data_IF_565499698617
#
_entry.id   IF_565499698617
#
_cell.length_a   1.000
_cell.length_b   1.000
_cell.length_c   1.000
_cell.angle_alpha   90.00
_cell.angle_beta   90.00
_cell.angle_gamma   90.00
#
_symmetry.space_group_name_H-M   'P 1'
#
loop_
_entity.id
_entity.type
_entity.pdbx_description
1 polymer ?
#
# COMPACT_ATOMS: atom_id res chain seq x y z
N UNK A 1 -10.49 -19.88 4.85
CA UNK A 1 -8.89 -19.09 4.30
C UNK A 1 -8.19 -20.08 4.59
N UNK A 2 -7.35 -20.37 3.92
CA UNK A 2 -6.00 -21.07 4.13
C UNK A 2 -4.92 -19.63 5.15
N UNK A 3 -4.48 -20.12 5.62
CA UNK A 3 -3.63 -19.09 6.85
C UNK A 3 -2.32 -19.92 6.53
N UNK A 4 -1.50 -18.81 5.88
CA UNK A 4 0.23 -18.90 6.22
C UNK A 4 1.21 -18.30 7.22
N UNK A 5 2.09 -18.65 7.77
CA UNK A 5 2.74 -17.77 8.70
C UNK A 5 4.01 -17.37 8.07
N UNK A 6 4.30 -16.22 8.32
CA UNK A 6 5.41 -15.65 7.99
C UNK A 6 6.50 -14.77 9.14
N UNK A 7 7.57 -15.57 9.22
CA UNK A 7 8.20 -14.77 10.36
C UNK A 7 8.95 -13.68 10.13
N UNK A 8 8.97 -12.90 11.26
CA UNK A 8 9.19 -11.47 11.39
C UNK A 8 9.79 -11.18 12.77
N UNK A 9 10.56 -9.96 12.61
CA UNK A 9 11.34 -9.53 14.34
C UNK A 9 10.24 -9.36 15.09
N UNK A 10 10.62 -9.21 16.13
CA UNK A 10 10.00 -8.62 17.56
C UNK A 10 9.11 -7.14 17.39
N UNK A 11 10.47 -6.50 16.76
CA UNK A 11 9.96 -4.99 16.76
C UNK A 11 9.15 -4.95 15.52
N UNK A 12 9.39 -5.41 14.33
CA UNK A 12 7.88 -5.61 12.85
C UNK A 12 6.58 -5.80 13.86
N UNK A 13 7.16 -6.86 14.79
CA UNK A 13 5.59 -7.52 14.96
C UNK A 13 4.71 -6.40 15.98
N UNK A 14 5.56 -5.31 17.15
CA UNK A 14 5.07 -4.66 17.89
C UNK A 14 5.02 -2.92 17.04
N UNK A 15 5.55 -2.92 16.12
CA UNK A 15 5.57 -1.82 15.02
C UNK A 15 3.89 -2.34 14.66
N UNK A 16 3.36 -3.07 14.07
CA UNK A 16 2.02 -3.55 13.37
C UNK A 16 1.08 -3.41 14.42
N UNK A 17 1.22 -3.66 15.83
CA UNK A 17 0.24 -3.93 17.10
C UNK A 17 -0.07 -2.06 17.13
N UNK A 18 1.49 -1.29 16.85
CA UNK A 18 0.72 -0.24 17.32
C UNK A 18 0.13 0.77 15.92
N UNK A 19 0.20 0.19 14.87
CA UNK A 19 -0.58 0.58 13.21
C UNK A 19 -2.29 0.38 13.45
N UNK A 20 -2.16 -0.62 13.99
CA UNK A 20 -3.73 -1.23 13.99
C UNK A 20 -4.66 -0.87 15.20
N UNK A 21 -5.62 -0.68 14.40
CA UNK A 21 -6.92 -0.17 15.38
C UNK A 21 -7.61 -0.89 16.33
N UNK A 22 -8.32 -0.70 17.49
CA UNK A 22 -9.05 -1.85 18.19
C UNK A 22 -9.67 -2.58 17.18
N UNK A 23 -9.53 -4.13 17.65
CA UNK A 23 -10.92 -4.75 16.78
C UNK A 23 -10.01 -5.80 15.66
N UNK A 24 -8.91 -4.92 15.19
CA UNK A 24 -8.26 -5.31 14.25
C UNK A 24 -7.51 -6.32 14.33
N UNK A 25 -6.98 -7.31 13.43
CA UNK A 25 -6.25 -8.93 13.38
C UNK A 25 -4.47 -8.33 12.54
N UNK A 26 -4.40 -9.10 12.36
CA UNK A 26 -2.70 -9.01 11.87
C UNK A 26 -2.88 -8.92 10.56
N UNK A 27 -4.26 -10.10 10.24
CA UNK A 27 -4.12 -10.03 8.53
C UNK A 27 -4.55 -8.79 7.91
N UNK A 28 -5.61 -8.37 8.58
CA UNK A 28 -6.34 -6.78 8.43
C UNK A 28 -5.22 -5.88 8.18
N UNK A 29 -4.57 -6.09 9.09
CA UNK A 29 -3.28 -4.73 9.27
C UNK A 29 -2.72 -5.26 8.06
N UNK A 30 -2.25 -5.96 7.82
CA UNK A 30 -1.52 -6.57 6.54
C UNK A 30 -2.02 -5.91 5.35
N UNK A 31 -3.41 -6.44 5.18
CA UNK A 31 -4.33 -6.13 4.17
C UNK A 31 -4.29 -4.74 3.80
N UNK A 32 -4.19 -3.93 5.11
CA UNK A 32 -4.82 -2.20 4.53
C UNK A 32 -3.20 -1.90 4.33
N UNK A 33 -2.34 -2.08 4.89
CA UNK A 33 -0.85 -1.93 4.41
C UNK A 33 -0.69 -2.26 2.94
N UNK A 34 -0.84 -3.06 2.37
CA UNK A 34 -1.01 -3.35 0.89
C UNK A 34 -1.45 -2.50 0.38
N UNK A 35 -3.05 -2.32 0.85
CA UNK A 35 -4.31 -1.32 -0.33
C UNK A 35 -3.15 -0.16 0.25
N UNK A 36 -2.58 0.18 1.21
CA UNK A 36 -2.23 1.70 1.17
C UNK A 36 -0.82 2.09 0.29
N UNK A 37 0.02 1.01 -0.37
CA UNK A 37 1.54 0.71 -1.13
C UNK A 37 1.27 0.65 -1.78
N UNK A 38 -0.23 0.37 -2.84
CA UNK A 38 -0.85 0.48 -3.60
C UNK A 38 -1.39 1.16 -4.43
N UNK A 39 -1.71 2.22 -3.38
CA UNK A 39 -2.43 3.48 -3.40
C UNK A 39 -1.37 4.64 -3.99
N UNK A 40 -0.35 4.57 -2.99
CA UNK A 40 0.96 5.36 -2.80
C UNK A 40 1.84 5.03 -4.30
N UNK A 41 1.75 3.78 -4.58
CA UNK A 41 2.46 3.69 -6.38
C UNK A 41 1.52 4.04 -7.43
N UNK A 42 0.51 3.97 -6.97
CA UNK A 42 -0.19 4.92 -7.96
C UNK A 42 -0.23 6.22 -8.11
N UNK A 43 -0.33 6.70 -7.09
CA UNK A 43 0.42 8.11 -6.87
C UNK A 43 1.63 8.34 -7.64
N UNK A 44 2.42 7.64 -7.22
CA UNK A 44 3.79 8.23 -7.59
C UNK A 44 4.01 8.14 -8.55
N UNK A 45 3.33 7.31 -9.69
CA UNK A 45 3.51 6.86 -10.97
C UNK A 45 2.99 7.94 -11.58
N UNK A 46 1.70 8.76 -10.79
CA UNK A 46 0.93 9.90 -11.40
C UNK A 46 1.78 11.19 -11.68
N UNK A 47 2.38 11.12 -10.52
CA UNK A 47 3.41 12.20 -10.17
C UNK A 47 4.40 12.46 -11.19
N UNK A 48 5.15 11.17 -11.64
CA UNK A 48 5.76 11.10 -12.79
C UNK A 48 5.78 11.21 -13.93
N UNK A 49 4.20 11.12 -14.49
CA UNK A 49 3.73 11.33 -15.42
C UNK A 49 3.46 13.17 -15.40
N UNK A 50 2.99 13.55 -14.70
CA UNK A 50 2.94 14.99 -14.56
C UNK A 50 3.51 15.95 -14.66
N UNK A 51 5.38 15.18 -13.98
CA UNK A 51 6.53 16.16 -14.02
C UNK A 51 7.22 15.74 -15.37
N UNK A 52 6.86 14.07 -15.72
CA UNK A 52 7.80 14.18 -16.78
C UNK A 52 7.13 13.93 -18.92
N UNK A 53 5.77 13.96 -18.81
CA UNK A 53 5.11 13.62 -19.87
C UNK A 53 4.34 14.93 -20.64
N UNK A 54 4.41 15.39 -21.86
CA UNK A 54 3.74 16.49 -22.18
C UNK A 54 2.32 16.22 -22.45
N UNK A 55 1.70 16.92 -22.09
CA UNK A 55 -0.21 16.46 -22.27
C UNK A 55 -0.22 16.31 -23.89
N UNK A 56 -1.44 14.80 -23.84
CA UNK A 56 -1.44 14.60 -25.12
C UNK A 56 -3.06 14.75 -25.17
N UNK A 57 -4.07 15.75 -25.81
CA UNK A 57 -5.15 16.04 -25.54
C UNK A 57 -5.97 15.02 -26.16
N UNK A 58 -7.23 14.54 -25.72
CA UNK A 58 -7.73 12.71 -26.51
C UNK A 58 -8.51 13.02 -27.43
N UNK A 59 -8.01 14.39 -28.09
CA UNK A 59 -9.09 14.18 -29.70
C UNK A 59 -8.23 14.50 -30.68
N UNK A 60 -6.85 14.23 -30.33
CA UNK A 60 -5.91 13.98 -31.40
C UNK A 60 -5.24 12.96 -31.44
N UNK A 61 -6.27 11.96 -32.26
CA UNK A 61 -5.75 10.45 -32.66
C UNK A 61 -6.33 10.51 -33.90
#
# INVERSE_FOLDING_TARGET
METTTIPISKEVRDALKKTGRKDETYDDIVRNLLKASDIMKFYNEMERILETEEFVPLGKV
#
